data_IF_085577920462
#
_entry.id   IF_085577920462
#
_cell.length_a   1.000
_cell.length_b   1.000
_cell.length_c   1.000
_cell.angle_alpha   90.00
_cell.angle_beta   90.00
_cell.angle_gamma   90.00
#
_symmetry.space_group_name_H-M   'P 1'
#
loop_
_entity.id
_entity.type
_entity.pdbx_description
1 polymer ?
#
# COMPACT_ATOMS: atom_id res chain seq x y z
N UNK A 1 27.14 4.36 -25.20
CA UNK A 1 25.79 3.66 -24.23
C UNK A 1 24.60 4.57 -24.39
N UNK A 2 23.80 3.65 -25.23
CA UNK A 2 22.42 4.66 -25.53
C UNK A 2 21.62 4.37 -24.65
N UNK A 3 20.75 5.50 -23.93
CA UNK A 3 19.42 5.36 -23.00
C UNK A 3 18.17 4.48 -23.63
N UNK A 4 18.22 3.36 -22.58
CA UNK A 4 16.97 3.03 -23.28
C UNK A 4 15.59 3.89 -22.61
N UNK A 5 15.13 4.95 -23.71
CA UNK A 5 13.55 5.16 -23.52
C UNK A 5 12.73 4.09 -22.84
N UNK A 6 12.15 4.38 -21.87
CA UNK A 6 11.15 3.40 -21.89
C UNK A 6 9.73 4.01 -22.43
N UNK A 7 9.05 3.05 -22.64
CA UNK A 7 7.65 3.43 -23.67
C UNK A 7 6.51 3.17 -22.88
N UNK A 8 5.78 4.07 -22.61
CA UNK A 8 4.28 4.22 -22.23
C UNK A 8 3.87 2.76 -22.49
N UNK A 9 4.14 1.91 -23.84
CA UNK A 9 3.71 0.32 -23.64
C UNK A 9 4.15 -0.68 -22.96
N UNK A 10 5.59 -0.11 -22.38
CA UNK A 10 6.11 -1.23 -21.40
C UNK A 10 5.27 -1.05 -19.99
N UNK A 11 4.34 -0.19 -19.38
CA UNK A 11 3.64 0.32 -18.55
C UNK A 11 2.41 0.14 -18.85
N UNK A 12 2.28 -0.29 -20.06
CA UNK A 12 0.01 -0.46 -20.44
C UNK A 12 -0.28 -1.42 -19.77
N UNK A 13 -0.75 -1.47 -18.29
CA UNK A 13 -2.00 -1.08 -18.40
C UNK A 13 -2.73 -2.40 -18.15
N UNK A 14 -2.91 -3.11 -18.64
CA UNK A 14 -4.35 -4.50 -18.50
C UNK A 14 -3.13 -5.45 -17.64
N UNK A 15 -2.37 -5.94 -17.63
CA UNK A 15 -2.34 -6.93 -16.46
C UNK A 15 -2.33 -6.48 -14.82
N UNK A 16 -1.49 -5.07 -14.65
CA UNK A 16 -2.39 -4.64 -13.45
C UNK A 16 -3.19 -4.20 -12.51
N UNK A 17 -3.96 -4.14 -13.74
CA UNK A 17 -6.29 -3.43 -13.58
C UNK A 17 -6.28 -4.98 -13.12
N UNK A 18 -6.27 -5.94 -13.65
CA UNK A 18 -7.23 -7.11 -13.73
C UNK A 18 -6.72 -7.95 -12.34
N UNK A 19 -4.63 -7.72 -12.09
CA UNK A 19 -4.50 -8.46 -10.88
C UNK A 19 -5.16 -7.83 -9.68
N UNK A 20 -4.96 -6.30 -9.86
CA UNK A 20 -5.74 -5.57 -9.05
C UNK A 20 -7.42 -5.73 -8.52
N UNK A 21 -8.09 -6.11 -9.30
CA UNK A 21 -9.39 -6.53 -9.46
C UNK A 21 -9.62 -7.57 -8.62
N UNK A 22 -8.16 -8.45 -8.59
CA UNK A 22 -8.57 -10.00 -8.33
C UNK A 22 -8.08 -9.70 -6.76
N UNK A 23 -7.23 -8.85 -6.61
CA UNK A 23 -6.77 -8.27 -4.96
C UNK A 23 -8.14 -7.76 -4.39
N UNK A 24 -9.02 -6.84 -4.96
CA UNK A 24 -9.92 -6.87 -4.18
C UNK A 24 -11.08 -7.63 -3.92
N UNK A 25 -11.52 -8.80 -4.63
CA UNK A 25 -12.47 -9.76 -4.18
C UNK A 25 -12.03 -10.52 -2.82
N UNK A 26 -11.03 -10.26 -2.60
CA UNK A 26 -10.40 -10.85 -1.18
C UNK A 26 -11.28 -9.93 0.31
N UNK A 27 -10.87 -8.46 0.26
CA UNK A 27 -11.63 -8.08 1.48
C UNK A 27 -12.71 -7.72 1.25
N UNK A 28 -13.60 -7.76 0.20
CA UNK A 28 -14.90 -7.47 -0.17
C UNK A 28 -15.39 -9.00 0.20
N UNK A 29 -14.96 -10.17 -0.22
CA UNK A 29 -15.68 -11.19 -0.05
C UNK A 29 -15.64 -11.23 2.02
N UNK A 30 -14.38 -11.08 2.12
CA UNK A 30 -14.55 -11.03 3.84
C UNK A 30 -15.60 -10.00 4.69
N UNK A 31 -15.43 -8.67 4.30
CA UNK A 31 -16.40 -7.89 4.42
C UNK A 31 -18.07 -8.25 4.31
N UNK A 32 -18.50 -8.62 3.09
CA UNK A 32 -19.92 -9.43 3.24
C UNK A 32 -19.64 -11.35 4.58
N UNK A 33 -18.92 -11.85 4.47
CA UNK A 33 -19.20 -12.61 5.77
C UNK A 33 -19.34 -12.07 7.14
N UNK A 34 -17.95 -11.06 7.25
CA UNK A 34 -17.96 -10.59 8.96
C UNK A 34 -19.46 -10.17 9.10
N UNK A 35 -20.23 -9.31 8.05
CA UNK A 35 -21.00 -8.64 7.87
C UNK A 35 -22.40 -9.71 8.07
N UNK A 36 -22.34 -10.63 7.36
CA UNK A 36 -23.54 -12.00 7.58
C UNK A 36 -23.21 -12.38 9.10
N UNK A 37 -21.88 -12.74 9.27
CA UNK A 37 -21.98 -13.25 10.79
C UNK A 37 -22.54 -12.54 11.79
N UNK A 38 -22.32 -10.81 11.58
CA UNK A 38 -23.54 -10.06 12.60
C UNK A 38 -25.18 -10.15 12.92
N UNK A 39 -25.14 -10.20 11.36
CA UNK A 39 -27.03 -10.89 11.23
C UNK A 39 -26.87 -12.32 11.89
N UNK A 40 -26.21 -13.40 12.43
CA UNK A 40 -26.42 -14.57 13.00
C UNK A 40 -26.53 -14.17 14.31
N UNK A 41 -27.27 -15.30 15.29
CA UNK A 41 -27.44 -14.77 16.54
C UNK A 41 -26.14 -14.90 17.60
N UNK A 42 -25.13 -14.15 16.93
CA UNK A 42 -24.30 -13.90 17.97
C UNK A 42 -24.62 -13.13 19.50
N UNK A 43 -24.25 -14.46 20.49
CA UNK A 43 -24.70 -14.15 22.12
C UNK A 43 -23.35 -13.67 22.70
N UNK A 44 -22.28 -13.30 22.27
CA UNK A 44 -20.96 -12.17 22.96
C UNK A 44 -21.08 -10.71 22.44
N UNK A 45 -21.22 -9.94 22.92
CA UNK A 45 -21.36 -8.51 22.60
C UNK A 45 -19.39 -8.05 22.03
N UNK A 46 -18.53 -8.66 22.88
CA UNK A 46 -17.29 -9.08 22.80
C UNK A 46 -16.92 -8.96 21.25
N UNK A 47 -18.00 -10.20 20.83
CA UNK A 47 -17.76 -10.82 18.99
C UNK A 47 -18.12 -9.97 18.14
N UNK A 48 -19.26 -9.45 18.48
CA UNK A 48 -20.12 -8.67 17.25
C UNK A 48 -19.11 -7.49 17.45
N UNK A 49 -18.39 -6.57 18.54
CA UNK A 49 -17.21 -5.69 18.33
C UNK A 49 -15.79 -6.16 17.76
N UNK A 50 -15.27 -7.21 17.93
CA UNK A 50 -14.39 -7.77 17.34
C UNK A 50 -14.95 -7.72 15.47
N UNK A 51 -15.99 -8.24 15.38
CA UNK A 51 -16.31 -8.46 13.99
C UNK A 51 -16.74 -7.10 13.52
N UNK A 52 -17.08 -5.90 13.92
CA UNK A 52 -16.88 -4.97 13.74
C UNK A 52 -16.00 -4.04 12.93
N UNK A 53 -14.75 -4.51 13.97
CA UNK A 53 -13.68 -3.61 13.93
C UNK A 53 -12.88 -4.27 12.98
N UNK A 54 -12.94 -5.73 12.47
CA UNK A 54 -12.47 -6.03 11.34
C UNK A 54 -13.17 -5.83 9.85
N UNK A 55 -14.17 -5.63 10.12
CA UNK A 55 -14.94 -4.98 9.10
C UNK A 55 -14.54 -4.13 8.42
N UNK A 56 -14.23 -3.23 9.42
CA UNK A 56 -13.43 -1.31 9.65
C UNK A 56 -12.58 -1.57 8.69
N UNK A 57 -11.34 -2.11 9.35
CA UNK A 57 -10.16 -2.59 8.77
C UNK A 57 -9.73 -3.11 7.57
N UNK A 58 -11.02 -4.23 6.99
CA UNK A 58 -11.12 -4.74 5.79
C UNK A 58 -11.14 -3.84 4.98
N UNK A 59 -12.37 -3.15 5.36
CA UNK A 59 -12.89 -1.96 4.36
C UNK A 59 -11.39 -0.87 3.75
N UNK A 60 -11.24 -0.45 4.97
CA UNK A 60 -9.82 0.58 5.03
C UNK A 60 -9.01 -0.05 3.78
N UNK A 61 -8.52 -0.97 4.28
CA UNK A 61 -7.85 -1.49 3.30
C UNK A 61 -8.43 -1.49 1.83
N UNK A 62 -9.44 -2.57 1.34
CA UNK A 62 -9.93 -2.06 0.19
C UNK A 62 -10.39 -0.87 -0.54
N UNK A 63 -10.46 0.21 0.34
CA UNK A 63 -10.43 1.58 -0.33
C UNK A 63 -9.23 1.94 -0.60
N UNK A 64 -8.01 1.80 -0.15
CA UNK A 64 -6.95 1.69 -0.38
C UNK A 64 -6.31 0.94 -1.45
N UNK A 65 -6.30 -0.33 -2.12
CA UNK A 65 -6.42 -0.55 -3.33
C UNK A 65 -7.10 -0.14 -4.41
N UNK A 66 -8.31 -0.12 -3.81
CA UNK A 66 -9.19 1.14 -5.19
C UNK A 66 -8.32 2.57 -5.40
N UNK A 67 -7.81 3.04 -4.72
CA UNK A 67 -7.07 4.40 -4.27
C UNK A 67 -5.87 4.22 -5.32
N UNK A 68 -5.54 3.28 -4.89
CA UNK A 68 -3.72 2.21 -5.77
C UNK A 68 -3.93 2.33 -7.46
N UNK A 69 -5.30 1.45 -7.40
CA UNK A 69 -5.78 1.12 -8.94
C UNK A 69 -6.13 2.32 -10.14
N UNK A 70 -6.78 3.61 -9.34
CA UNK A 70 -7.56 4.71 -9.88
C UNK A 70 -5.92 5.35 -10.16
N UNK A 71 -4.67 5.41 -9.23
CA UNK A 71 -3.64 5.91 -9.54
C UNK A 71 -2.86 5.70 -10.24
N UNK A 72 -3.08 3.91 -10.54
CA UNK A 72 -2.32 3.73 -11.66
C UNK A 72 -3.26 3.74 -13.14
N UNK A 73 -4.23 3.57 -12.81
CA UNK A 73 -5.11 3.81 -14.24
C UNK A 73 -4.91 5.37 -14.47
N UNK A 74 -4.72 5.92 -13.87
CA UNK A 74 -4.32 7.52 -14.01
C UNK A 74 -3.19 8.30 -13.95
N UNK A 75 -1.99 7.12 -14.54
CA UNK A 75 -0.39 7.77 -14.56
C UNK A 75 -0.30 8.48 -16.19
N UNK A 76 -0.92 9.47 -15.75
CA UNK A 76 -0.48 11.41 -16.39
C UNK A 76 0.49 11.59 -15.67
N UNK A 77 1.68 12.08 -16.41
CA UNK A 77 2.72 12.57 -15.70
C UNK A 77 2.81 13.98 -15.00
N UNK A 78 1.10 14.08 -15.64
CA UNK A 78 1.08 15.68 -15.02
C UNK A 78 0.32 15.81 -13.63
N UNK A 79 0.09 14.51 -13.02
CA UNK A 79 -1.01 14.43 -12.04
C UNK A 79 0.07 13.77 -10.63
N UNK A 80 1.52 13.85 -11.33
CA UNK A 80 2.46 13.10 -9.93
C UNK A 80 3.31 14.62 -9.56
N UNK A 81 3.10 15.73 -9.07
CA UNK A 81 4.03 16.68 -8.85
C UNK A 81 5.39 16.01 -8.26
N UNK A 82 6.83 16.24 -8.54
CA UNK A 82 7.46 15.74 -8.06
C UNK A 82 8.32 17.15 -7.40
N UNK A 83 8.03 16.66 -6.14
CA UNK A 83 9.43 17.59 -5.25
C UNK A 83 10.57 17.00 -4.61
N UNK A 84 11.74 17.51 -4.30
CA UNK A 84 12.69 17.18 -3.64
C UNK A 84 12.18 16.15 -2.45
N UNK A 85 12.51 15.13 -2.34
CA UNK A 85 12.43 14.17 -0.96
C UNK A 85 13.85 13.67 -0.50
N UNK A 86 13.66 12.84 0.46
CA UNK A 86 14.72 12.17 1.01
C UNK A 86 13.90 11.44 1.20
N UNK A 87 15.05 9.98 0.29
CA UNK A 87 14.29 8.83 0.12
C UNK A 87 14.48 7.55 1.61
N UNK A 88 15.32 8.25 2.51
CA UNK A 88 16.13 7.56 3.40
C UNK A 88 15.40 7.92 4.72
N UNK A 89 14.13 9.43 4.65
CA UNK A 89 13.08 9.63 5.63
C UNK A 89 12.03 8.86 5.00
N UNK A 90 11.46 8.41 4.15
CA UNK A 90 10.64 7.88 3.56
C UNK A 90 10.83 6.36 4.15
N UNK A 91 11.60 5.64 4.36
CA UNK A 91 12.35 4.50 4.23
C UNK A 91 11.96 4.45 6.00
N UNK A 92 12.69 5.42 7.04
CA UNK A 92 12.73 5.22 8.14
C UNK A 92 11.10 5.65 8.76
N UNK A 93 9.92 6.30 7.88
CA UNK A 93 8.60 6.45 8.57
C UNK A 93 8.18 5.07 8.19
N UNK A 94 8.54 4.26 7.20
CA UNK A 94 8.12 3.39 6.46
C UNK A 94 8.13 1.81 7.77
N UNK A 95 9.47 1.93 7.90
CA UNK A 95 9.86 1.06 8.81
C UNK A 95 9.17 1.55 10.45
N UNK A 96 8.84 2.47 10.71
CA UNK A 96 8.35 2.76 12.04
C UNK A 96 7.04 2.19 11.94
N UNK A 97 5.77 2.59 10.55
CA UNK A 97 4.50 1.86 11.11
C UNK A 97 4.80 0.28 10.46
N UNK A 98 5.64 -0.22 10.27
CA UNK A 98 5.85 -1.66 10.18
C UNK A 98 6.78 -2.41 11.08
N UNK A 99 7.32 -1.97 12.02
CA UNK A 99 7.67 -1.97 13.25
C UNK A 99 7.14 -3.37 14.03
N UNK A 100 5.83 -2.99 14.50
CA UNK A 100 5.64 -4.23 14.92
C UNK A 100 5.93 -5.41 14.34
N UNK A 101 5.38 -5.62 13.07
CA UNK A 101 5.29 -6.64 12.12
C UNK A 101 6.86 -7.36 12.34
N UNK A 102 7.60 -6.12 11.49
CA UNK A 102 8.97 -6.62 11.52
C UNK A 102 9.30 -7.58 13.14
N UNK A 103 8.94 -6.98 14.24
CA UNK A 103 9.25 -7.86 15.99
C UNK A 103 8.87 -8.94 15.81
N UNK A 104 7.44 -9.06 15.11
CA UNK A 104 6.54 -10.59 15.45
C UNK A 104 7.48 -11.75 14.61
N UNK A 105 7.69 -10.97 13.44
CA UNK A 105 8.77 -11.92 12.54
C UNK A 105 9.65 -12.39 12.80
N UNK A 106 10.22 -11.76 13.82
CA UNK A 106 11.68 -11.93 13.93
C UNK A 106 12.66 -11.33 13.24
N UNK A 107 11.65 -10.29 12.23
CA UNK A 107 13.01 -9.13 11.33
C UNK A 107 13.13 -8.57 12.23
N UNK A 108 14.91 -7.92 11.38
CA UNK A 108 15.62 -6.80 11.93
C UNK A 108 15.78 -5.74 10.78
N UNK A 109 15.10 -4.86 11.19
CA UNK A 109 15.75 -3.43 10.49
C UNK A 109 16.48 -2.80 10.66
N UNK A 110 18.10 -2.34 9.43
CA UNK A 110 18.73 -1.62 9.41
C UNK A 110 19.42 -0.87 8.67
N UNK A 111 20.27 0.13 8.95
CA UNK A 111 20.07 1.19 7.93
C UNK A 111 21.21 1.56 7.57
N UNK A 112 21.59 1.94 6.50
CA UNK A 112 23.51 2.06 6.07
C UNK A 112 24.02 2.87 6.96
N UNK A 113 25.10 2.79 7.42
CA UNK A 113 26.08 3.66 8.60
C UNK A 113 26.98 5.15 7.71
N UNK A 114 26.45 5.18 6.14
CA UNK A 114 26.64 6.32 5.49
C UNK A 114 26.24 7.66 5.77
N UNK A 115 27.36 9.18 5.54
CA UNK A 115 27.08 10.27 5.78
C UNK A 115 26.33 11.00 5.20
N UNK A 116 25.99 10.35 3.90
CA UNK A 116 24.87 10.76 2.91
C UNK A 116 23.62 10.27 2.87
N UNK A 117 23.42 10.37 4.39
CA UNK A 117 21.48 10.53 4.55
C UNK A 117 21.25 11.45 3.75
N UNK A 118 21.48 12.69 3.68
CA UNK A 118 20.71 14.15 2.94
C UNK A 118 20.61 13.87 1.24
N UNK A 119 20.45 12.92 0.82
CA UNK A 119 20.72 12.42 -0.55
C UNK A 119 19.11 12.90 -0.92
N UNK A 120 18.99 14.39 -1.66
CA UNK A 120 17.23 14.82 -2.35
C UNK A 120 17.53 14.17 -3.31
N UNK A 121 16.12 13.65 -4.01
CA UNK A 121 15.95 12.97 -5.33
C UNK A 121 14.59 13.85 -5.40
N UNK A 122 14.25 14.20 -6.52
CA UNK A 122 13.45 14.51 -7.34
C UNK A 122 12.49 13.18 -7.66
N UNK A 123 11.21 13.43 -6.82
CA UNK A 123 10.29 11.96 -6.69
C UNK A 123 8.64 12.41 -6.05
N UNK A 124 7.72 12.07 -6.50
CA UNK A 124 6.40 12.07 -5.92
C UNK A 124 6.81 11.48 -4.41
N UNK A 125 6.50 11.99 -3.48
CA UNK A 125 6.85 11.50 -2.21
C UNK A 125 5.62 10.22 -2.08
N UNK A 126 4.60 10.79 -2.23
CA UNK A 126 3.30 9.86 -1.81
C UNK A 126 3.46 8.54 -3.11
N UNK A 127 3.48 8.54 -4.01
CA UNK A 127 3.64 7.49 -5.06
C UNK A 127 5.35 6.36 -4.80
N UNK A 128 6.52 7.08 -4.62
CA UNK A 128 7.84 6.31 -4.18
C UNK A 128 7.46 5.42 -2.62
N UNK A 129 6.36 6.76 -1.79
CA UNK A 129 6.19 5.58 -0.42
C UNK A 129 5.75 4.21 -0.39
N UNK A 130 4.80 4.62 -1.63
CA UNK A 130 4.09 3.18 -1.65
C UNK A 130 4.41 2.59 -2.65
N UNK A 131 5.47 2.78 -3.50
CA UNK A 131 5.90 1.55 -3.78
C UNK A 131 6.96 0.82 -3.18
N UNK A 132 8.08 1.33 -2.18
CA UNK A 132 8.34 0.71 -1.09
C UNK A 132 7.88 0.63 0.26
N UNK A 133 6.18 0.37 0.54
CA UNK A 133 5.81 -0.21 1.17
C UNK A 133 5.41 -1.59 0.90
N UNK A 134 4.94 -1.66 -0.57
CA UNK A 134 4.50 -2.75 -1.59
C UNK A 134 5.98 -3.67 -1.77
N UNK A 135 7.21 -3.25 -0.99
CA UNK A 135 8.44 -4.41 -1.39
C UNK A 135 9.22 -4.86 -0.06
#
# INVERSE_FOLDING_TARGET
MAGKEWSDADFGGLPSVLVAAHELKTPLALIRQLALLLDDDLTSSADKTQIQQRIIQTSEQALQLTTDLANSANLTPSLFPLEPVNPLAICQQIATETKLNATLYGRKISWPKSRRNSQLILANRTLLGRILANF
#
